data_IF_580859581515
#
_entry.id   IF_580859581515
#
_cell.length_a   1.000
_cell.length_b   1.000
_cell.length_c   1.000
_cell.angle_alpha   90.00
_cell.angle_beta   90.00
_cell.angle_gamma   90.00
#
_symmetry.space_group_name_H-M   'P 1'
#
loop_
_entity.id
_entity.type
_entity.pdbx_description
1 polymer ?
#
# COMPACT_ATOMS: atom_id res chain seq x y z
N UNK A 1 -2.84 -8.63 -7.59
CA UNK A 1 -4.04 -7.58 -8.17
C UNK A 1 -4.92 -7.99 -8.97
N UNK A 2 -6.23 -7.98 -9.13
CA UNK A 2 -7.53 -7.67 -10.80
C UNK A 2 -6.43 -6.85 -11.43
N UNK A 3 -5.91 -7.18 -12.53
CA UNK A 3 -5.71 -6.13 -13.50
C UNK A 3 -6.34 -4.69 -13.83
N UNK A 4 -7.82 -5.03 -13.64
CA UNK A 4 -8.64 -4.23 -14.33
C UNK A 4 -9.43 -2.93 -13.14
N UNK A 5 -8.69 -3.21 -12.17
CA UNK A 5 -9.36 -2.29 -10.80
C UNK A 5 -9.47 -0.71 -10.86
N UNK A 6 -8.07 -0.17 -11.45
CA UNK A 6 -8.05 1.52 -11.72
C UNK A 6 -8.35 1.90 -13.23
N UNK A 7 -8.67 0.78 -13.99
CA UNK A 7 -9.01 1.06 -15.21
C UNK A 7 -10.81 0.86 -15.00
N UNK A 8 -11.12 0.54 -14.55
CA UNK A 8 -12.59 0.38 -13.92
C UNK A 8 -13.30 1.23 -13.42
N UNK A 9 -12.51 1.99 -12.36
CA UNK A 9 -12.62 3.63 -11.54
C UNK A 9 -12.59 4.66 -12.35
N UNK A 10 -11.58 4.51 -13.54
CA UNK A 10 -11.57 5.54 -14.20
C UNK A 10 -12.97 5.42 -14.94
N UNK A 11 -13.29 4.60 -15.82
CA UNK A 11 -14.40 4.42 -16.49
C UNK A 11 -15.60 4.44 -15.87
N UNK A 12 -15.93 4.30 -14.39
CA UNK A 12 -17.25 4.59 -13.64
C UNK A 12 -17.12 6.26 -13.59
N UNK A 13 -15.79 6.84 -12.98
CA UNK A 13 -16.07 8.21 -12.70
C UNK A 13 -16.10 9.20 -14.16
N UNK A 14 -15.71 8.51 -15.26
CA UNK A 14 -16.15 8.91 -16.43
C UNK A 14 -17.77 9.61 -16.66
N UNK A 15 -18.32 8.53 -16.05
CA UNK A 15 -20.19 8.43 -16.45
C UNK A 15 -20.48 9.52 -15.58
N UNK A 16 -20.02 9.66 -14.13
CA UNK A 16 -20.73 10.59 -13.14
C UNK A 16 -19.83 12.16 -12.94
N UNK A 17 -19.11 12.21 -13.91
CA UNK A 17 -18.53 13.45 -13.98
C UNK A 17 -19.36 14.28 -15.89
N UNK A 18 -19.07 15.96 -14.69
CA UNK A 18 -19.59 16.37 -16.26
C UNK A 18 -18.42 16.47 -17.23
N UNK A 19 -18.62 17.09 -18.60
CA UNK A 19 -17.78 17.27 -19.44
C UNK A 19 -16.83 18.36 -18.67
N UNK A 20 -15.55 18.71 -18.54
CA UNK A 20 -14.84 19.83 -18.38
C UNK A 20 -14.61 19.66 -16.81
N UNK A 21 -14.92 18.88 -15.83
CA UNK A 21 -15.24 18.62 -14.20
C UNK A 21 -13.41 17.85 -14.05
N UNK A 22 -12.98 18.77 -12.82
CA UNK A 22 -11.54 17.93 -12.58
C UNK A 22 -11.50 16.86 -11.63
N UNK A 23 -11.02 16.05 -11.66
CA UNK A 23 -10.71 14.96 -10.38
C UNK A 23 -9.03 15.18 -10.00
N UNK A 24 -9.36 14.75 -8.61
CA UNK A 24 -7.35 14.77 -7.92
C UNK A 24 -7.35 13.47 -7.15
N UNK A 25 -6.36 12.73 -7.86
CA UNK A 25 -6.45 11.26 -6.90
C UNK A 25 -5.22 11.42 -5.78
N UNK A 26 -4.82 11.20 -5.18
CA UNK A 26 -3.50 11.12 -4.46
C UNK A 26 -3.65 9.87 -3.80
N UNK A 27 -2.41 9.10 -4.17
CA UNK A 27 -2.24 7.43 -3.64
C UNK A 27 -0.53 7.60 -3.55
N UNK A 28 -0.26 6.21 -2.75
CA UNK A 28 0.81 6.08 -2.87
C UNK A 28 1.65 5.58 -4.52
N UNK A 29 3.23 6.19 -4.87
CA UNK A 29 3.22 5.84 -5.97
C UNK A 29 5.22 5.93 -6.02
N UNK A 30 5.72 5.63 -7.35
CA UNK A 30 7.05 5.27 -7.13
C UNK A 30 7.71 6.21 -8.51
N UNK A 31 8.67 6.37 -8.48
CA UNK A 31 9.54 6.78 -9.70
C UNK A 31 9.70 5.82 -10.79
N UNK A 32 9.67 6.73 -11.85
CA UNK A 32 9.71 5.82 -12.96
C UNK A 32 11.14 4.94 -12.58
N UNK A 33 11.44 3.60 -13.00
CA UNK A 33 12.46 2.53 -12.98
C UNK A 33 12.53 2.57 -11.69
N UNK A 34 12.06 3.19 -10.87
CA UNK A 34 12.49 2.49 -9.31
C UNK A 34 12.12 1.25 -9.29
N UNK A 35 12.79 0.35 -8.24
CA UNK A 35 12.86 -0.58 -7.91
C UNK A 35 12.17 -0.96 -6.97
N UNK A 36 10.93 -1.98 -7.07
CA UNK A 36 9.62 -2.25 -5.97
C UNK A 36 9.86 -2.68 -4.81
N UNK A 37 11.15 -3.36 -4.37
CA UNK A 37 11.88 -3.41 -3.59
C UNK A 37 12.99 -2.68 -3.05
N UNK A 38 12.71 -1.75 -3.27
CA UNK A 38 13.44 -0.42 -2.88
C UNK A 38 12.28 0.70 -1.95
N UNK A 39 10.99 -0.15 -2.57
CA UNK A 39 10.50 0.92 -2.22
C UNK A 39 10.25 1.66 -0.29
N UNK A 40 10.02 2.23 0.19
CA UNK A 40 10.02 2.43 1.26
C UNK A 40 8.80 1.91 1.71
N UNK A 41 7.30 2.01 1.41
CA UNK A 41 6.20 0.96 1.84
C UNK A 41 6.30 -0.44 1.57
N UNK A 42 7.16 -1.28 0.36
CA UNK A 42 7.67 -2.08 0.20
C UNK A 42 8.32 -2.70 1.63
N UNK A 43 9.43 -1.88 2.32
CA UNK A 43 10.38 -2.14 3.14
C UNK A 43 9.31 -2.31 4.79
N UNK A 44 8.29 -1.40 4.71
CA UNK A 44 7.20 -1.72 6.19
C UNK A 44 6.66 -3.13 5.70
N UNK A 45 6.41 -3.72 4.54
CA UNK A 45 6.01 -5.00 4.59
C UNK A 45 6.53 -6.01 4.51
N UNK A 46 7.61 -5.58 4.27
CA UNK A 46 9.05 -6.52 4.59
C UNK A 46 8.97 -7.40 5.53
N UNK A 47 9.19 -5.97 6.66
CA UNK A 47 9.19 -5.95 7.87
C UNK A 47 7.67 -6.62 8.92
N UNK A 48 6.65 -6.48 8.07
CA UNK A 48 5.53 -7.14 8.30
C UNK A 48 5.45 -8.87 8.10
N UNK A 49 5.72 -8.77 6.93
CA UNK A 49 6.31 -10.24 6.62
C UNK A 49 7.27 -11.16 7.06
N UNK A 50 8.14 -10.70 7.52
CA UNK A 50 9.06 -10.88 8.51
C UNK A 50 8.81 -11.43 10.06
N UNK A 51 7.86 -10.36 10.51
CA UNK A 51 7.28 -10.65 11.86
C UNK A 51 6.53 -12.06 11.79
N UNK A 52 5.18 -12.00 10.45
CA UNK A 52 4.66 -13.18 10.26
C UNK A 52 4.95 -14.50 10.59
N UNK A 53 6.86 -14.55 9.50
CA UNK A 53 7.71 -15.72 9.78
C UNK A 53 8.47 -15.93 11.12
N UNK A 54 8.25 -14.64 11.98
CA UNK A 54 8.94 -15.14 13.26
C UNK A 54 7.89 -15.97 14.31
N UNK A 55 6.06 -15.32 13.65
CA UNK A 55 5.54 -16.44 14.69
C UNK A 55 4.97 -17.29 14.18
N UNK A 56 5.12 -18.15 12.42
CA UNK A 56 5.51 -19.22 12.56
C UNK A 56 6.13 -19.84 12.94
N UNK A 57 7.52 -19.69 13.18
CA UNK A 57 8.62 -20.54 14.03
C UNK A 57 8.34 -20.94 15.06
N UNK A 58 7.44 -19.55 15.94
CA UNK A 58 6.97 -19.42 17.39
C UNK A 58 5.54 -20.80 17.46
N UNK A 59 5.01 -21.17 16.06
CA UNK A 59 3.52 -22.18 16.34
C UNK A 59 2.26 -21.06 16.48
N UNK A 60 2.40 -19.91 16.50
CA UNK A 60 1.62 -18.74 16.40
C UNK A 60 0.31 -18.82 15.60
N UNK A 61 0.57 -18.89 14.20
CA UNK A 61 0.18 -19.16 12.49
C UNK A 61 0.66 -20.31 12.12
N UNK A 62 0.28 -20.88 11.18
CA UNK A 62 0.93 -21.79 10.34
C UNK A 62 1.64 -21.09 8.80
N UNK A 63 2.51 -22.12 8.43
CA UNK A 63 3.33 -21.25 6.89
C UNK A 63 2.43 -21.19 5.64
N UNK A 64 0.98 -21.88 5.98
CA UNK A 64 0.33 -22.42 5.03
C UNK A 64 -0.44 -21.24 5.03
N UNK A 65 -0.88 -20.27 5.91
CA UNK A 65 -1.34 -18.89 5.99
C UNK A 65 -0.41 -17.95 5.89
N UNK A 66 0.63 -17.74 6.19
CA UNK A 66 1.83 -17.21 5.15
C UNK A 66 1.56 -17.05 4.06
N UNK A 67 1.58 -18.11 3.67
CA UNK A 67 1.91 -18.48 1.84
C UNK A 67 0.54 -17.90 0.76
N UNK A 68 -0.29 -17.81 1.82
CA UNK A 68 -2.04 -17.87 0.88
C UNK A 68 -2.38 -16.25 1.45
N UNK A 69 -1.77 -15.42 2.33
CA UNK A 69 -2.16 -14.29 2.59
C UNK A 69 -0.80 -13.18 1.48
N UNK A 70 -1.50 -12.17 0.91
CA UNK A 70 -0.94 -11.26 0.01
C UNK A 70 -1.54 -10.01 0.15
N UNK A 71 -0.93 -9.04 0.37
CA UNK A 71 -1.78 -7.57 0.68
C UNK A 71 -2.56 -7.07 -0.73
N UNK A 72 -3.57 -6.69 -0.91
CA UNK A 72 -4.40 -5.69 -1.97
C UNK A 72 -3.74 -4.50 -2.45
N UNK A 73 -2.22 -4.34 -2.49
CA UNK A 73 -1.55 -2.99 -2.24
C UNK A 73 -0.79 -3.33 -3.36
N UNK A 74 -0.97 -1.99 -4.50
CA UNK A 74 -0.05 -1.96 -5.14
C UNK A 74 0.73 -0.43 -5.44
N UNK A 75 1.81 0.09 -5.23
CA UNK A 75 2.58 1.37 -5.84
C UNK A 75 2.68 1.43 -6.75
N UNK A 76 2.15 2.30 -7.71
CA UNK A 76 2.39 2.58 -9.46
C UNK A 76 3.22 3.38 -9.58
N UNK A 77 4.01 3.12 -10.56
CA UNK A 77 4.94 4.19 -11.13
C UNK A 77 4.07 5.22 -11.84
N UNK A 78 4.82 6.18 -12.08
CA UNK A 78 3.93 7.58 -12.73
C UNK A 78 3.72 7.51 -14.01
N UNK A 79 4.88 5.76 -14.43
CA UNK A 79 5.06 6.10 -16.02
C UNK A 79 3.22 4.55 -16.14
N UNK A 80 3.36 3.80 -15.19
CA UNK A 80 1.90 3.08 -15.52
C UNK A 80 0.52 3.82 -14.90
N UNK A 81 0.82 4.93 -14.02
CA UNK A 81 -0.56 5.42 -14.20
C UNK A 81 -1.00 6.69 -15.19
N UNK A 82 0.26 7.02 -15.95
CA UNK A 82 -0.24 8.01 -17.04
C UNK A 82 -0.53 6.77 -18.47
N UNK A 83 0.05 5.46 -18.36
CA UNK A 83 0.00 4.86 -19.81
C UNK A 83 -1.59 4.22 -18.76
N UNK A 84 -2.18 3.94 -17.88
CA UNK A 84 -3.74 3.71 -17.94
C UNK A 84 -4.20 4.97 -18.26
N UNK A 85 -4.24 5.95 -17.96
CA UNK A 85 -5.37 7.13 -18.06
C UNK A 85 -5.33 7.22 -19.15
N UNK A 86 -4.33 7.73 -20.34
CA UNK A 86 -4.13 7.46 -21.78
C UNK A 86 -4.99 6.84 -22.28
N UNK A 87 -4.51 5.40 -21.76
CA UNK A 87 -5.40 4.06 -22.37
C UNK A 87 -6.77 4.18 -22.14
N UNK A 88 -7.16 4.65 -21.26
CA UNK A 88 -8.87 5.03 -20.48
C UNK A 88 -9.37 5.92 -21.41
N UNK A 89 -8.64 6.97 -21.85
CA UNK A 89 -9.07 8.27 -22.93
C UNK A 89 -10.21 8.82 -22.45
N UNK A 90 -10.99 8.55 -21.26
CA UNK A 90 -12.13 9.66 -20.77
C UNK A 90 -11.56 11.05 -19.66
N UNK A 91 -10.17 10.88 -19.53
CA UNK A 91 -9.69 12.14 -18.95
C UNK A 91 -8.11 12.37 -19.37
N UNK A 92 -7.92 13.37 -19.32
CA UNK A 92 -6.57 14.15 -19.54
C UNK A 92 -5.61 14.30 -18.55
N UNK A 93 -4.90 14.49 -18.17
CA UNK A 93 -3.56 14.29 -17.41
C UNK A 93 -3.42 15.97 -17.29
N UNK A 94 -3.75 16.67 -16.23
CA UNK A 94 -3.24 17.96 -16.33
C UNK A 94 -2.40 18.30 -15.40
N UNK A 95 -2.03 17.32 -14.03
CA UNK A 95 -0.56 17.47 -13.45
C UNK A 95 -0.10 16.52 -12.88
N UNK A 96 0.42 15.53 -13.13
CA UNK A 96 1.01 14.46 -12.32
C UNK A 96 2.26 14.63 -11.80
N UNK A 97 2.23 14.41 -10.61
CA UNK A 97 3.28 14.32 -9.82
C UNK A 97 3.87 13.38 -8.18
N UNK A 98 5.05 12.87 -7.92
CA UNK A 98 5.80 12.86 -6.81
C UNK A 98 5.85 13.58 -6.07
N UNK A 99 5.10 13.99 -4.72
CA UNK A 99 5.24 14.12 -3.37
C UNK A 99 6.55 13.66 -2.56
N UNK A 100 7.61 14.49 -2.65
CA UNK A 100 8.45 13.78 -1.16
C UNK A 100 7.38 13.87 0.09
N UNK A 101 7.20 13.03 0.62
CA UNK A 101 6.79 12.37 2.04
C UNK A 101 7.15 12.57 3.62
N UNK A 102 8.22 12.93 3.18
CA UNK A 102 9.86 12.84 4.14
C UNK A 102 10.17 14.62 4.21
N UNK A 103 9.64 15.19 3.07
CA UNK A 103 10.34 16.61 3.30
C UNK A 103 9.06 17.57 4.10
N UNK A 104 8.10 17.20 4.11
CA UNK A 104 6.34 17.40 4.32
C UNK A 104 6.80 17.89 5.55
N UNK A 105 6.98 16.79 6.38
CA UNK A 105 7.15 16.76 8.65
C UNK A 105 8.40 17.15 9.60
N UNK A 106 9.32 17.34 8.66
CA UNK A 106 10.84 18.12 9.41
C UNK A 106 11.20 17.29 10.71
N UNK A 107 10.53 16.03 10.76
CA UNK A 107 10.10 15.31 12.22
C UNK A 107 10.75 13.56 11.82
N UNK A 108 11.61 13.62 11.90
CA UNK A 108 11.57 11.79 11.44
C UNK A 108 10.28 11.22 12.32
N UNK A 109 9.43 10.48 11.72
CA UNK A 109 8.61 9.77 11.99
C UNK A 109 8.78 8.66 12.55
N UNK A 110 8.33 8.77 14.33
CA UNK A 110 9.42 7.72 15.21
C UNK A 110 8.61 6.22 14.63
N UNK A 111 9.03 5.15 15.09
CA UNK A 111 8.75 3.73 14.36
C UNK A 111 7.64 3.36 15.68
N UNK A 112 7.53 4.07 15.93
CA UNK A 112 5.89 4.40 16.92
C UNK A 112 4.80 4.35 15.92
N UNK A 113 4.88 5.51 15.62
CA UNK A 113 4.07 6.30 14.62
C UNK A 113 3.63 5.39 13.29
N UNK A 114 4.91 4.86 12.61
CA UNK A 114 4.90 3.98 11.76
C UNK A 114 4.08 2.26 11.87
N UNK A 115 4.41 2.17 13.23
CA UNK A 115 3.88 1.13 13.49
C UNK A 115 1.99 1.08 13.46
N UNK A 116 1.50 2.31 14.29
CA UNK A 116 0.26 2.72 14.64
C UNK A 116 -0.39 2.97 13.05
N UNK A 117 0.10 3.69 12.10
CA UNK A 117 -0.49 3.67 11.25
C UNK A 117 -0.30 2.76 10.22
N UNK A 118 0.26 1.78 10.36
CA UNK A 118 0.69 0.17 9.69
C UNK A 118 -0.52 -0.52 9.86
N UNK A 119 -0.71 -0.32 11.17
CA UNK A 119 -1.95 -1.14 12.18
C UNK A 119 -3.44 -0.70 11.46
N UNK A 120 -3.64 0.51 11.99
CA UNK A 120 -4.74 1.39 11.03
C UNK A 120 -5.56 0.64 9.96
N UNK A 121 -4.63 0.50 9.31
CA UNK A 121 -4.83 0.48 7.26
C UNK A 121 -4.99 -0.98 7.65
N UNK A 122 -4.18 -2.12 8.25
CA UNK A 122 -4.10 -3.27 7.51
C UNK A 122 -4.71 -3.87 8.29
N UNK A 123 -4.76 -3.96 9.92
CA UNK A 123 -5.38 -4.66 10.81
C UNK A 123 -6.84 -5.42 10.36
N UNK A 124 -7.72 -4.52 9.60
CA UNK A 124 -8.91 -5.14 9.57
C UNK A 124 -9.04 -6.18 7.96
N UNK A 125 -7.83 -6.44 7.35
CA UNK A 125 -7.23 -7.52 6.72
C UNK A 125 -6.49 -8.88 7.14
N UNK A 126 -5.79 -8.11 7.64
CA UNK A 126 -4.74 -9.13 8.45
C UNK A 126 -6.08 -9.83 9.67
N UNK A 127 -6.35 -9.41 10.27
CA UNK A 127 -7.69 -10.14 11.44
C UNK A 127 -8.79 -11.48 10.69
N UNK A 128 -9.11 -10.79 9.82
CA UNK A 128 -9.95 -11.57 8.85
C UNK A 128 -9.21 -12.83 8.59
N UNK A 129 -7.89 -12.72 8.15
CA UNK A 129 -7.16 -13.92 7.27
C UNK A 129 -6.79 -14.91 8.47
N UNK A 130 -6.37 -13.88 9.48
CA UNK A 130 -5.25 -15.06 10.53
C UNK A 130 -5.89 -14.93 11.88
N UNK A 131 -6.91 -14.40 12.49
CA UNK A 131 -7.55 -14.00 13.07
C UNK A 131 -7.34 -12.47 13.97
N UNK A 132 -7.98 -12.57 15.19
CA UNK A 132 -7.96 -11.44 15.65
C UNK A 132 -7.06 -11.24 17.19
N UNK A 133 -6.46 -12.50 17.16
CA UNK A 133 -6.04 -13.27 18.60
C UNK A 133 -3.98 -12.46 18.20
N UNK A 134 -4.06 -12.48 17.17
CA UNK A 134 -2.51 -12.51 16.83
C UNK A 134 -2.26 -10.79 16.85
N UNK A 135 -3.00 -10.07 16.58
CA UNK A 135 -2.84 -8.88 16.13
C UNK A 135 -1.77 -7.93 16.89
N UNK A 136 -2.20 -8.00 18.06
CA UNK A 136 -1.46 -7.30 19.18
C UNK A 136 0.14 -7.54 19.14
N UNK A 137 0.36 -8.77 18.95
CA UNK A 137 1.56 -9.75 18.70
C UNK A 137 2.42 -9.47 18.02
N UNK A 138 1.57 -9.32 16.45
CA UNK A 138 2.16 -9.46 15.73
C UNK A 138 2.49 -7.84 14.98
N UNK A 139 1.72 -6.71 16.17
CA UNK A 139 2.36 -5.40 15.72
C UNK A 139 3.12 -4.80 17.22
N UNK A 140 3.62 -5.73 17.86
CA UNK A 140 4.60 -5.62 18.65
C UNK A 140 5.77 -5.94 18.29
N UNK A 141 5.93 -7.24 17.48
CA UNK A 141 6.37 -7.52 16.89
C UNK A 141 7.15 -6.85 15.78
N UNK A 142 6.65 -6.07 14.61
CA UNK A 142 7.05 -5.54 13.68
C UNK A 142 7.36 -3.70 14.44
N UNK A 143 6.90 -3.54 15.46
CA UNK A 143 7.59 -2.52 16.02
C UNK A 143 9.06 -2.94 16.19
N UNK A 144 9.17 -3.44 16.77
CA UNK A 144 10.37 -3.88 16.90
C UNK A 144 11.70 -4.14 16.15
N UNK A 145 11.02 -3.99 14.92
CA UNK A 145 11.78 -4.33 13.71
C UNK A 145 12.01 -2.88 13.08
N UNK A 146 11.61 -1.94 13.50
CA UNK A 146 11.30 -0.40 13.00
C UNK A 146 11.99 0.39 13.96
N UNK A 147 12.72 0.11 14.74
CA UNK A 147 13.59 0.42 15.94
C UNK A 147 14.89 0.29 14.78
#
# INVERSE_FOLDING_TARGET
MQPNLPRTFLEARSKEYVVGGMMVLIMPGIANGFPHSDDPVGLMFDFLGSSLIDMVKEGFISEDQVDSFNLPVYTASVREMTDLVEKNGCFSIEIIDLTNSHSLNGTSRNGQDCTMHLRASMEGIISKHFGSEIIDELFDRFHKKTQ
#
